data_IF_493919197256
#
_entry.id   IF_493919197256
#
_cell.length_a   1.000
_cell.length_b   1.000
_cell.length_c   1.000
_cell.angle_alpha   90.00
_cell.angle_beta   90.00
_cell.angle_gamma   90.00
#
_symmetry.space_group_name_H-M   'P 1'
#
loop_
_entity.id
_entity.type
_entity.pdbx_description
1 polymer ?
#
# COMPACT_ATOMS: atom_id res chain seq x y z
N UNK A 1 -1.66 17.24 -3.64
CA UNK A 1 -2.45 15.71 -3.69
C UNK A 1 -1.27 14.30 -3.20
N UNK A 2 -1.90 13.30 -2.40
CA UNK A 2 -0.43 12.54 -2.02
C UNK A 2 0.28 11.88 -3.00
N UNK A 3 -0.50 11.47 -4.29
CA UNK A 3 0.63 11.24 -5.65
C UNK A 3 1.06 11.65 -6.12
N UNK A 4 0.96 13.01 -6.51
CA UNK A 4 1.93 14.63 -6.83
C UNK A 4 3.30 14.35 -5.97
N UNK A 5 2.96 14.50 -4.32
CA UNK A 5 4.10 14.92 -3.75
C UNK A 5 4.85 12.97 -3.55
N UNK A 6 4.36 12.03 -3.55
CA UNK A 6 5.16 10.92 -3.67
C UNK A 6 5.94 10.47 -5.22
N UNK A 7 5.27 11.38 -5.92
CA UNK A 7 6.12 11.56 -7.14
C UNK A 7 7.19 12.42 -7.35
N UNK A 8 7.05 13.71 -6.81
CA UNK A 8 8.33 14.66 -6.24
C UNK A 8 9.19 14.02 -5.37
N UNK A 9 8.96 13.68 -4.01
CA UNK A 9 9.84 13.59 -2.85
C UNK A 9 9.82 12.01 -2.51
N UNK A 10 9.15 10.96 -3.03
CA UNK A 10 9.77 9.65 -3.29
C UNK A 10 8.49 9.27 -1.90
N UNK A 11 8.32 7.74 -1.94
CA UNK A 11 7.65 7.22 -0.97
C UNK A 11 8.64 7.09 0.49
N UNK A 12 7.75 7.47 1.61
CA UNK A 12 8.40 7.22 2.85
C UNK A 12 8.54 8.39 3.80
N UNK A 13 8.61 9.51 3.85
CA UNK A 13 8.51 10.47 4.51
C UNK A 13 6.72 11.01 4.54
N UNK A 14 5.98 9.87 5.47
CA UNK A 14 4.70 10.16 5.27
C UNK A 14 4.47 11.22 6.66
N UNK A 15 5.42 11.69 7.14
CA UNK A 15 5.23 12.47 8.79
C UNK A 15 5.45 13.98 7.40
N UNK A 16 6.17 14.27 6.82
CA UNK A 16 6.53 15.44 5.75
C UNK A 16 4.92 15.77 5.41
N UNK A 17 4.53 14.74 4.48
CA UNK A 17 3.00 15.05 3.74
C UNK A 17 2.25 16.01 4.18
N UNK A 18 1.86 15.96 6.02
CA UNK A 18 0.18 16.61 6.15
C UNK A 18 0.72 18.27 6.14
N UNK A 19 2.19 18.38 6.11
CA UNK A 19 2.96 19.43 6.25
C UNK A 19 3.34 20.78 4.87
N UNK A 20 3.42 19.69 3.96
CA UNK A 20 4.13 19.99 2.70
C UNK A 20 2.57 19.71 1.97
N UNK A 21 1.60 19.30 1.80
CA UNK A 21 0.61 19.14 1.04
C UNK A 21 -1.11 19.75 1.01
N UNK A 22 -0.96 20.40 2.82
CA UNK A 22 -2.09 21.12 3.21
C UNK A 22 -3.54 20.04 3.57
N UNK A 23 -3.12 18.96 3.25
CA UNK A 23 -4.53 17.66 3.29
C UNK A 23 -4.14 17.51 4.89
N UNK A 24 -5.14 17.53 6.01
CA UNK A 24 -5.59 17.26 7.54
C UNK A 24 -5.69 15.68 7.34
N UNK A 25 -5.17 14.35 6.53
CA UNK A 25 -4.85 13.02 6.79
C UNK A 25 -4.29 12.30 7.53
N UNK A 26 -4.17 11.78 8.52
CA UNK A 26 -3.49 11.08 9.80
C UNK A 26 -2.34 10.75 8.79
N UNK A 27 -0.72 11.11 9.77
CA UNK A 27 0.33 10.08 8.71
C UNK A 27 0.16 8.51 8.47
N UNK A 28 -0.51 7.66 9.47
CA UNK A 28 -0.93 6.43 8.70
C UNK A 28 -1.86 6.45 8.09
N UNK A 29 -2.79 7.04 7.22
CA UNK A 29 -3.52 6.75 6.37
C UNK A 29 -2.73 6.76 5.30
N UNK A 30 -1.64 7.94 4.72
CA UNK A 30 -0.97 8.30 4.09
C UNK A 30 -0.16 6.48 3.37
N UNK A 31 0.38 6.35 3.98
CA UNK A 31 0.96 4.86 3.56
C UNK A 31 0.25 3.78 3.57
N UNK A 32 -0.83 3.32 4.17
CA UNK A 32 -1.97 2.57 3.77
C UNK A 32 -2.35 2.85 2.65
N UNK A 33 -3.04 4.01 2.32
CA UNK A 33 -3.42 4.50 0.73
C UNK A 33 -2.29 4.18 -0.61
N UNK A 34 -0.98 4.40 0.10
CA UNK A 34 -0.07 4.50 -0.52
C UNK A 34 0.32 2.80 -1.34
N UNK A 35 0.30 2.24 0.06
CA UNK A 35 0.65 0.53 0.13
C UNK A 35 -1.05 -0.20 -1.26
N UNK A 36 -1.73 -0.13 -0.53
CA UNK A 36 -3.09 -0.59 -0.79
C UNK A 36 -3.90 0.22 -2.35
N UNK A 37 -3.18 1.51 -2.91
CA UNK A 37 -4.36 1.73 -3.98
C UNK A 37 -3.04 2.60 -5.07
N UNK A 38 -2.01 2.91 -4.66
CA UNK A 38 -1.46 4.20 -5.07
C UNK A 38 0.01 3.85 -6.40
N UNK A 39 0.84 2.96 -4.94
CA UNK A 39 2.12 1.79 -5.76
C UNK A 39 2.30 1.62 -7.14
N UNK A 40 3.13 1.84 -7.91
CA UNK A 40 3.42 1.22 -9.24
C UNK A 40 3.20 -0.17 -9.05
N UNK A 41 2.83 -1.19 -9.85
CA UNK A 41 2.62 -2.58 -9.74
C UNK A 41 1.63 -3.47 -8.73
N UNK A 42 0.70 -2.57 -8.27
CA UNK A 42 -0.67 -3.08 -7.72
C UNK A 42 -1.37 -3.91 -9.23
N UNK A 43 -1.56 -5.15 -9.17
CA UNK A 43 -2.43 -5.77 -9.55
C UNK A 43 -4.02 -5.58 -9.41
N UNK A 44 -4.28 -4.81 -9.88
CA UNK A 44 -6.15 -4.77 -9.66
C UNK A 44 -6.91 -5.77 -10.67
N UNK A 45 -7.78 -6.05 -10.03
CA UNK A 45 -8.60 -7.00 -10.75
C UNK A 45 -8.45 -8.89 -9.89
N UNK A 46 -9.34 -9.76 -10.50
CA UNK A 46 -9.13 -11.49 -10.20
C UNK A 46 -7.87 -11.52 -10.15
N UNK A 47 -7.42 -13.03 -8.92
CA UNK A 47 -6.36 -13.27 -9.03
C UNK A 47 -6.79 -14.76 -10.19
N UNK A 48 -5.52 -15.03 -10.68
CA UNK A 48 -5.78 -16.32 -11.83
C UNK A 48 -5.32 -17.58 -10.91
N UNK A 49 -6.32 -18.56 -11.39
CA UNK A 49 -6.19 -19.55 -10.47
C UNK A 49 -4.72 -20.42 -9.98
N UNK A 50 -3.84 -19.95 -10.80
CA UNK A 50 -2.32 -20.09 -10.58
C UNK A 50 -1.99 -18.94 -9.14
N UNK A 51 -2.50 -17.90 -9.31
CA UNK A 51 -2.04 -17.13 -8.02
C UNK A 51 -3.12 -17.82 -6.70
N UNK A 52 -4.31 -17.72 -6.84
CA UNK A 52 -5.19 -18.15 -5.47
C UNK A 52 -4.55 -19.81 -4.97
N UNK A 53 -4.41 -20.57 -6.02
CA UNK A 53 -3.32 -21.95 -5.36
C UNK A 53 -2.09 -21.47 -4.83
N UNK A 54 -1.61 -20.61 -4.92
CA UNK A 54 -0.36 -19.89 -4.38
C UNK A 54 -0.92 -19.30 -3.52
N UNK A 55 -1.81 -18.27 -3.27
CA UNK A 55 -2.28 -17.89 -1.81
C UNK A 55 -2.70 -18.84 -1.01
N UNK A 56 -3.19 -20.15 -1.29
CA UNK A 56 -3.47 -20.97 -0.46
C UNK A 56 -2.45 -21.63 -0.22
N UNK A 57 -1.57 -22.19 -0.84
CA UNK A 57 -0.22 -23.01 -0.40
C UNK A 57 0.39 -22.22 0.43
N UNK A 58 0.92 -20.59 0.18
CA UNK A 58 1.26 -20.11 1.29
C UNK A 58 0.79 -19.54 2.61
N UNK A 59 -0.50 -19.71 2.70
CA UNK A 59 -1.45 -19.04 3.59
C UNK A 59 -1.41 -20.73 4.64
N UNK A 60 -1.30 -21.74 4.28
CA UNK A 60 -1.01 -23.42 4.81
C UNK A 60 0.11 -23.36 5.28
N UNK A 61 1.44 -22.94 4.51
CA UNK A 61 2.40 -23.05 5.01
C UNK A 61 2.84 -22.16 6.05
N UNK A 62 2.40 -20.52 6.11
CA UNK A 62 3.01 -19.60 6.75
C UNK A 62 1.83 -19.00 7.70
N UNK A 63 0.75 -19.86 7.92
CA UNK A 63 -0.58 -18.73 8.32
C UNK A 63 -1.09 -17.72 8.01
N UNK A 64 -1.83 -17.11 8.86
CA UNK A 64 -2.34 -15.67 8.47
C UNK A 64 -1.24 -14.83 9.70
N UNK A 65 -0.49 -14.01 9.03
CA UNK A 65 0.19 -13.05 9.68
C UNK A 65 -0.63 -11.80 9.24
N UNK A 66 -1.18 -11.37 10.53
CA UNK A 66 -1.50 -10.07 11.06
C UNK A 66 -0.60 -9.21 10.87
N UNK A 67 0.41 -8.17 10.18
CA UNK A 67 1.20 -7.59 10.52
C UNK A 67 0.88 -6.04 11.84
N UNK A 68 1.78 -6.24 13.27
CA UNK A 68 1.00 -5.67 13.72
C UNK A 68 1.29 -4.05 13.71
#
# INVERSE_FOLDING_TARGET
MLASYIQEHGAGNWRAVPTNTGVMRCSKSCPLRWTNYLQPGIKRGNFTEQEEKLIVHLQALLGNRSLP
#
